data_IF_152124450234
#
_entry.id   IF_152124450234
#
_cell.length_a   1.000
_cell.length_b   1.000
_cell.length_c   1.000
_cell.angle_alpha   90.00
_cell.angle_beta   90.00
_cell.angle_gamma   90.00
#
_symmetry.space_group_name_H-M   'P 1'
#
loop_
_entity.id
_entity.type
_entity.pdbx_description
1 polymer ?
#
# COMPACT_ATOMS: atom_id res chain seq x y z
N UNK A 1 -3.49 38.95 9.80
CA UNK A 1 -4.59 38.01 10.16
C UNK A 1 -5.02 37.40 9.12
N UNK A 2 -4.18 36.55 8.41
CA UNK A 2 -3.98 35.74 7.04
C UNK A 2 -4.82 33.84 7.67
N UNK A 3 -5.68 33.92 7.73
CA UNK A 3 -6.39 32.66 7.93
C UNK A 3 -6.37 31.30 7.02
N UNK A 4 -5.21 30.51 6.74
CA UNK A 4 -5.30 29.84 6.15
C UNK A 4 -6.08 28.62 6.62
N UNK A 5 -7.31 28.73 5.82
CA UNK A 5 -8.44 27.44 6.18
C UNK A 5 -7.79 26.42 5.55
N UNK A 6 -7.18 24.97 6.57
CA UNK A 6 -7.05 24.04 5.53
C UNK A 6 -8.30 23.60 5.41
N UNK A 7 -8.60 23.50 4.26
CA UNK A 7 -9.93 22.19 3.87
C UNK A 7 -9.17 20.82 3.87
N UNK A 8 -10.04 20.39 4.89
CA UNK A 8 -9.84 18.75 5.63
C UNK A 8 -10.34 18.11 3.33
N UNK A 9 -9.83 17.63 2.83
CA UNK A 9 -10.54 17.20 1.93
C UNK A 9 -11.04 15.90 2.48
N UNK A 10 -11.88 15.80 3.10
CA UNK A 10 -13.03 14.55 3.40
C UNK A 10 -12.22 13.22 2.23
N UNK A 11 -11.79 12.56 2.69
CA UNK A 11 -12.05 11.47 1.54
C UNK A 11 -13.72 10.84 1.35
N UNK A 12 -13.36 11.29 -0.33
CA UNK A 12 -14.72 10.70 -0.19
C UNK A 12 -14.90 9.13 -0.51
N UNK A 13 -16.04 8.69 0.34
CA UNK A 13 -16.43 7.04 -0.36
C UNK A 13 -16.41 6.15 -1.42
N UNK A 14 -15.68 7.13 -2.34
CA UNK A 14 -16.37 6.67 -3.80
C UNK A 14 -15.05 5.30 -4.30
N UNK A 15 -16.10 4.85 -5.16
CA UNK A 15 -15.34 4.04 -6.63
C UNK A 15 -13.29 4.60 -6.28
N UNK A 16 -12.48 3.53 -6.85
CA UNK A 16 -11.33 3.81 -7.25
C UNK A 16 -11.11 4.16 -8.05
N UNK A 17 -10.68 5.61 -9.19
CA UNK A 17 -10.80 5.72 -9.85
C UNK A 17 -9.61 5.09 -10.95
N UNK A 18 -9.75 4.46 -12.56
CA UNK A 18 -9.43 3.91 -13.57
C UNK A 18 -7.84 4.46 -14.07
N UNK A 19 -6.91 3.16 -13.48
CA UNK A 19 -5.81 3.30 -13.69
C UNK A 19 -5.82 4.13 -15.08
N UNK A 20 -4.01 5.06 -15.14
CA UNK A 20 -4.42 5.90 -16.32
C UNK A 20 -3.46 4.38 -17.62
N UNK A 21 -3.32 5.28 -18.67
CA UNK A 21 -2.95 4.14 -19.72
C UNK A 21 -1.73 3.92 -19.20
N UNK A 22 -0.75 2.52 -19.37
CA UNK A 22 0.59 2.27 -19.00
C UNK A 22 0.61 1.98 -17.71
N UNK A 23 -0.07 2.30 -16.69
CA UNK A 23 -0.05 2.17 -15.01
C UNK A 23 -1.23 1.44 -14.81
N UNK A 24 -1.79 0.43 -15.75
CA UNK A 24 -2.59 -1.08 -14.87
C UNK A 24 -1.70 -2.32 -14.52
N UNK A 25 -1.39 -2.51 -13.54
CA UNK A 25 -0.74 -4.05 -13.21
C UNK A 25 -1.36 -5.14 -14.07
N UNK A 26 -1.05 -6.08 -13.88
CA UNK A 26 -1.37 -7.72 -13.91
C UNK A 26 -2.52 -7.92 -12.59
N UNK A 27 -3.13 -8.34 -13.45
CA UNK A 27 -4.40 -8.93 -12.12
C UNK A 27 -3.71 -9.89 -11.40
N UNK A 28 -3.90 -9.63 -9.90
CA UNK A 28 -3.31 -10.72 -8.46
C UNK A 28 -4.10 -10.44 -7.44
N UNK A 29 -4.42 -11.18 -6.56
CA UNK A 29 -5.22 -11.59 -5.43
C UNK A 29 -4.66 -10.73 -4.44
N UNK A 30 -3.31 -10.08 -4.42
CA UNK A 30 -2.53 -9.96 -3.28
C UNK A 30 -2.30 -8.20 -3.83
N UNK A 31 -3.12 -7.77 -4.95
CA UNK A 31 -2.94 -6.38 -5.50
C UNK A 31 -4.07 -5.96 -5.93
N UNK A 32 -5.19 -6.11 -5.22
CA UNK A 32 -6.81 -5.36 -5.80
C UNK A 32 -6.80 -3.68 -5.87
N UNK A 33 -7.19 -3.67 -7.01
CA UNK A 33 -7.92 -2.44 -7.22
C UNK A 33 -8.55 -1.37 -6.49
N UNK A 34 -7.29 -0.44 -5.88
CA UNK A 34 -8.02 0.48 -5.20
C UNK A 34 -7.20 1.58 -4.69
N UNK A 35 -7.84 2.55 -4.45
CA UNK A 35 -6.76 3.84 -4.11
C UNK A 35 -5.48 4.06 -3.59
N UNK A 36 -4.85 5.02 -4.22
CA UNK A 36 -3.44 5.24 -3.59
C UNK A 36 -3.13 5.25 -2.26
N UNK A 37 -4.13 6.04 -1.76
CA UNK A 37 -4.16 6.00 -0.11
C UNK A 37 -4.05 4.56 0.47
N UNK A 38 -5.15 4.04 -0.16
CA UNK A 38 -5.57 2.51 0.35
C UNK A 38 -4.72 1.14 0.64
N UNK A 39 -3.13 1.71 -0.96
CA UNK A 39 -2.76 0.84 -1.35
C UNK A 39 -1.78 0.05 -0.61
N UNK A 40 -0.93 0.73 0.37
CA UNK A 40 -0.27 0.63 1.26
C UNK A 40 -0.92 -0.53 2.30
N UNK A 41 -1.87 -0.17 2.89
CA UNK A 41 -2.91 -1.31 3.62
C UNK A 41 -3.70 -2.67 2.75
N UNK A 42 -3.69 -2.12 1.78
CA UNK A 42 -4.12 -3.45 0.81
C UNK A 42 -3.96 -4.79 0.01
N UNK A 43 -2.22 -4.12 -0.44
CA UNK A 43 -1.88 -4.84 -0.96
C UNK A 43 -0.40 -5.42 -0.13
N UNK A 44 -0.66 -6.78 -0.29
CA UNK A 44 0.12 -7.59 0.73
C UNK A 44 1.64 -8.23 -0.47
N UNK A 45 2.34 -8.19 0.14
CA UNK A 45 3.77 -9.26 -0.26
C UNK A 45 3.63 -10.66 -0.65
N UNK A 46 4.00 -11.31 -1.36
CA UNK A 46 4.14 -12.82 -1.84
C UNK A 46 4.56 -13.37 -1.00
N UNK A 47 5.52 -13.00 -0.36
CA UNK A 47 6.03 -13.75 0.95
C UNK A 47 5.98 -12.94 2.40
N UNK A 48 5.16 -13.37 2.62
CA UNK A 48 4.93 -12.88 4.50
C UNK A 48 6.14 -13.43 5.32
N UNK A 49 6.79 -12.44 5.27
CA UNK A 49 8.05 -12.69 6.34
C UNK A 49 7.33 -13.21 7.80
N UNK A 50 7.57 -14.72 7.46
CA UNK A 50 7.42 -15.12 8.59
C UNK A 50 8.02 -14.33 10.29
N UNK A 51 7.57 -13.98 10.75
CA UNK A 51 8.30 -13.29 12.62
C UNK A 51 9.25 -14.02 12.80
N UNK A 52 9.82 -14.84 12.01
CA UNK A 52 10.95 -15.47 12.72
C UNK A 52 12.40 -14.96 12.46
N UNK A 53 12.91 -14.30 13.94
CA UNK A 53 14.02 -14.23 13.86
C UNK A 53 14.59 -14.80 14.49
N UNK A 54 15.86 -15.87 14.07
CA UNK A 54 16.48 -16.68 14.81
C UNK A 54 16.14 -18.39 14.90
N UNK A 55 15.02 -18.39 13.64
CA UNK A 55 14.24 -19.66 14.12
C UNK A 55 12.95 -19.39 14.95
N UNK A 56 12.91 -18.82 15.66
CA UNK A 56 12.05 -18.16 17.03
C UNK A 56 11.14 -17.33 16.08
N UNK A 57 9.37 -18.04 15.76
CA UNK A 57 8.48 -17.18 15.32
C UNK A 57 8.06 -16.15 17.18
N UNK A 58 8.07 -14.81 16.17
CA UNK A 58 7.62 -13.74 17.20
C UNK A 58 6.14 -13.78 17.14
N UNK A 59 6.20 -14.18 18.60
CA UNK A 59 4.03 -13.79 18.74
C UNK A 59 3.48 -12.68 18.38
N UNK A 60 3.69 -12.73 17.22
CA UNK A 60 2.44 -11.38 16.41
C UNK A 60 1.23 -11.74 15.58
N UNK A 61 0.52 -11.72 16.37
CA UNK A 61 -0.78 -12.12 15.91
C UNK A 61 -0.93 -10.87 14.67
N UNK A 62 -2.13 -11.73 13.85
CA UNK A 62 -2.52 -10.78 12.55
C UNK A 62 -3.01 -9.52 12.77
N UNK A 63 -4.07 -9.37 13.90
CA UNK A 63 -4.47 -8.64 14.62
C UNK A 63 -3.67 -7.67 14.90
N UNK A 64 -2.22 -7.82 15.21
CA UNK A 64 -1.67 -6.98 15.97
C UNK A 64 -0.28 -6.40 15.17
N UNK A 65 -0.37 -7.36 14.05
CA UNK A 65 0.07 -6.93 12.26
C UNK A 65 -1.00 -5.41 11.64
N UNK A 66 -1.90 -5.90 11.56
CA UNK A 66 -2.97 -4.44 11.27
C UNK A 66 -3.07 -3.67 12.46
N UNK A 67 -2.99 -3.44 13.15
CA UNK A 67 -2.68 -2.93 14.67
C UNK A 67 -1.41 -1.76 14.43
N UNK A 68 -0.37 -2.28 14.06
CA UNK A 68 0.76 -1.56 13.63
C UNK A 68 0.54 -0.68 12.77
N UNK A 69 0.40 -1.58 11.17
CA UNK A 69 -0.13 -0.59 10.61
C UNK A 69 -0.45 0.01 10.63
N UNK A 70 -1.70 0.41 11.18
CA UNK A 70 -2.83 1.35 11.36
C UNK A 70 -2.13 2.24 12.16
N UNK A 71 -1.86 1.90 13.60
CA UNK A 71 -0.68 3.04 14.32
C UNK A 71 0.17 3.92 12.97
N UNK A 72 1.26 3.01 12.16
CA UNK A 72 1.62 3.58 11.85
C UNK A 72 1.13 4.32 10.72
N UNK A 73 0.37 4.38 9.92
CA UNK A 73 -0.65 4.60 9.25
C UNK A 73 -1.25 6.28 9.43
N UNK A 74 -1.79 6.41 10.87
CA UNK A 74 -2.29 7.73 11.11
C UNK A 74 -0.94 8.12 11.49
N UNK A 75 0.11 8.10 12.04
CA UNK A 75 1.17 9.21 11.51
C UNK A 75 1.87 9.63 10.50
N UNK A 76 1.37 9.10 9.13
CA UNK A 76 1.57 9.68 8.62
C UNK A 76 0.60 10.58 7.88
N UNK A 77 0.42 11.54 7.06
CA UNK A 77 -0.46 12.91 6.13
C UNK A 77 -0.90 11.98 4.95
N UNK A 78 -2.11 12.29 5.04
CA UNK A 78 -3.16 11.59 3.82
C UNK A 78 -2.17 11.44 2.29
N UNK A 79 -1.49 12.75 1.99
CA UNK A 79 -0.49 12.78 1.18
C UNK A 79 0.67 12.52 0.88
N UNK A 80 0.81 11.73 2.11
CA UNK A 80 2.19 11.15 2.29
C UNK A 80 1.72 9.93 1.48
N UNK A 81 0.49 9.52 2.17
CA UNK A 81 0.15 7.68 1.76
C UNK A 81 -0.19 7.43 0.62
N UNK A 82 -0.56 8.60 -0.18
CA UNK A 82 -1.05 8.49 -1.42
C UNK A 82 0.38 8.71 -1.86
N UNK A 83 1.31 9.36 -1.83
CA UNK A 83 2.34 9.26 -2.80
C UNK A 83 3.05 7.93 -2.62
N UNK A 84 3.39 7.68 -1.25
CA UNK A 84 3.83 5.89 -1.46
C UNK A 84 3.15 5.39 -2.32
N UNK A 85 1.42 5.17 -2.06
CA UNK A 85 0.76 4.43 -2.71
C UNK A 85 1.11 3.95 -4.40
N UNK A 86 0.99 5.43 -4.33
CA UNK A 86 1.63 5.88 -5.85
C UNK A 86 2.70 5.45 -6.68
N UNK A 87 3.87 5.14 -5.85
CA UNK A 87 5.29 4.74 -6.07
C UNK A 87 4.57 3.50 -6.05
N UNK A 88 4.21 2.87 -5.41
CA UNK A 88 4.26 1.20 -5.66
C UNK A 88 3.47 0.73 -6.30
N UNK A 89 2.43 1.45 -6.90
CA UNK A 89 1.75 1.37 -8.27
C UNK A 89 2.59 1.03 -9.35
N UNK A 90 3.45 2.33 -9.59
CA UNK A 90 4.60 2.21 -10.35
C UNK A 90 5.63 1.45 -11.06
N UNK A 91 6.24 1.00 -9.53
CA UNK A 91 7.23 0.00 -8.92
C UNK A 91 6.37 -0.71 -9.81
N UNK A 92 5.01 -1.86 -9.19
CA UNK A 92 4.54 -2.85 -9.72
C UNK A 92 4.40 -3.32 -11.20
N UNK A 93 3.59 -2.33 -11.93
CA UNK A 93 3.66 -1.80 -13.54
C UNK A 93 5.43 -2.12 -13.41
N UNK A 94 6.30 -1.49 -13.70
CA UNK A 94 7.60 -1.81 -13.59
C UNK A 94 8.26 -3.29 -13.56
N UNK A 95 7.95 -4.01 -12.97
CA UNK A 95 8.10 -4.88 -12.16
C UNK A 95 7.28 -6.14 -13.48
N UNK A 96 6.09 -6.12 -13.49
CA UNK A 96 5.07 -6.54 -14.58
C UNK A 96 5.72 -6.66 -15.99
N UNK A 97 6.33 -5.09 -16.38
CA UNK A 97 6.59 -5.01 -18.10
C UNK A 97 7.94 -5.76 -18.15
N UNK A 98 8.56 -6.15 -16.74
CA UNK A 98 10.32 -6.54 -17.02
C UNK A 98 9.68 -8.44 -16.75
N UNK A 99 8.70 -8.50 -16.25
CA UNK A 99 8.14 -10.46 -15.57
C UNK A 99 9.27 -10.72 -14.82
N UNK A 100 9.08 -9.36 -13.52
CA UNK A 100 9.61 -9.93 -12.44
C UNK A 100 8.53 -11.05 -11.40
N UNK A 101 8.66 -12.07 -11.31
CA UNK A 101 7.85 -12.90 -10.63
C UNK A 101 7.69 -12.73 -9.20
N UNK A 102 6.31 -12.36 -8.81
CA UNK A 102 5.58 -11.42 -7.92
C UNK A 102 6.54 -12.15 -6.15
N UNK A 103 7.08 -13.37 -6.01
CA UNK A 103 8.20 -13.67 -5.04
C UNK A 103 9.69 -12.52 -4.74
N UNK A 104 9.56 -11.95 -6.20
CA UNK A 104 11.49 -11.61 -6.56
C UNK A 104 11.42 -10.34 -6.39
N UNK A 105 10.07 -9.32 -6.32
CA UNK A 105 9.70 -8.54 -6.08
C UNK A 105 10.12 -7.54 -4.88
N UNK A 106 11.04 -7.10 -4.43
CA UNK A 106 11.26 -6.32 -3.18
C UNK A 106 9.71 -5.97 -2.47
N UNK A 107 10.02 -6.09 -1.22
CA UNK A 107 8.77 -6.52 -0.29
C UNK A 107 7.96 -5.01 -0.03
#
# INVERSE_FOLDING_TARGET
MISTTIASAGGTNGRPHPYKPGMRPLASVLRPHCKAVERLKKWLPAKVRSASVDGRTLPITEAELTRIFDVISCAWSEGTTQTYGSGLLAYHVYCDSKQIPEPDRAP
#
